data_IF_277270625148
#
_entry.id   IF_277270625148
#
_cell.length_a   1.000
_cell.length_b   1.000
_cell.length_c   1.000
_cell.angle_alpha   90.00
_cell.angle_beta   90.00
_cell.angle_gamma   90.00
#
_symmetry.space_group_name_H-M   'P 1'
#
loop_
_entity.id
_entity.type
_entity.pdbx_description
1 polymer ?
#
# COMPACT_ATOMS: atom_id res chain seq x y z
N UNK A 1 8.95 4.84 5.70
CA UNK A 1 8.90 3.43 6.55
C UNK A 1 7.49 3.68 7.39
N UNK A 2 6.60 2.40 7.49
CA UNK A 2 6.01 2.43 8.32
C UNK A 2 6.20 1.03 9.07
N UNK A 3 6.61 1.04 10.47
CA UNK A 3 6.84 -0.65 11.16
C UNK A 3 6.25 -1.19 11.62
N UNK A 4 6.37 -2.75 11.34
CA UNK A 4 5.49 -3.76 11.50
C UNK A 4 5.84 -4.16 13.04
N UNK A 5 5.03 -5.11 13.58
CA UNK A 5 4.82 -5.71 14.38
C UNK A 5 6.12 -6.69 15.18
N UNK A 6 6.94 -7.21 14.32
CA UNK A 6 8.01 -7.61 14.85
C UNK A 6 9.51 -6.47 14.72
N UNK A 7 9.23 -5.39 14.52
CA UNK A 7 10.06 -4.74 14.37
C UNK A 7 9.94 -3.88 15.98
N UNK A 8 11.22 -3.34 16.47
CA UNK A 8 11.90 -3.17 17.73
C UNK A 8 12.28 -1.24 17.88
N UNK A 9 12.11 -0.60 18.68
CA UNK A 9 12.52 0.48 18.39
C UNK A 9 14.03 0.60 17.93
N UNK A 10 14.94 -0.49 18.26
CA UNK A 10 16.33 -0.36 17.94
C UNK A 10 16.27 -0.39 16.11
N UNK A 11 15.63 -1.34 15.97
CA UNK A 11 15.17 -1.84 14.74
C UNK A 11 15.23 0.03 13.61
N UNK A 12 14.21 0.62 14.34
CA UNK A 12 13.61 1.88 13.73
C UNK A 12 14.82 3.06 13.96
N UNK A 13 15.25 2.86 14.80
CA UNK A 13 16.70 3.88 15.35
C UNK A 13 17.75 3.66 14.50
N UNK A 14 18.19 1.89 14.01
CA UNK A 14 18.96 1.92 12.74
C UNK A 14 18.27 2.20 11.41
N UNK A 15 17.01 2.21 11.33
CA UNK A 15 16.66 2.41 9.87
C UNK A 15 16.71 4.10 9.58
N UNK A 16 16.36 4.79 10.82
CA UNK A 16 16.28 6.27 10.84
C UNK A 16 17.94 6.83 10.55
N UNK A 17 18.73 5.80 11.52
CA UNK A 17 20.21 6.38 11.11
C UNK A 17 21.18 6.03 9.32
N UNK A 18 20.37 4.59 9.03
CA UNK A 18 20.58 4.45 8.17
C UNK A 18 20.34 5.53 6.69
N UNK A 19 19.35 6.34 7.08
CA UNK A 19 18.56 7.39 6.09
C UNK A 19 17.51 7.64 5.66
N UNK A 20 16.52 6.47 6.37
CA UNK A 20 15.41 6.29 6.30
C UNK A 20 14.36 7.11 7.00
N UNK A 21 13.16 7.46 6.23
CA UNK A 21 12.14 8.31 7.02
C UNK A 21 10.86 7.05 7.81
N UNK A 22 11.18 7.32 8.96
CA UNK A 22 10.19 6.30 9.83
C UNK A 22 9.02 7.38 10.01
N UNK A 23 8.17 6.56 9.80
CA UNK A 23 6.84 7.08 10.22
C UNK A 23 6.37 7.22 11.18
N UNK A 24 6.08 8.48 11.97
CA UNK A 24 5.27 8.36 13.33
C UNK A 24 4.33 9.70 13.56
N UNK A 25 3.47 8.99 12.46
CA UNK A 25 2.07 9.41 12.90
C UNK A 25 1.98 11.20 12.39
N UNK A 26 2.62 11.88 11.83
CA UNK A 26 2.78 12.91 11.22
C UNK A 26 2.73 12.61 9.61
N UNK A 27 2.27 13.94 9.13
CA UNK A 27 2.76 13.49 7.64
C UNK A 27 4.16 14.54 7.24
N UNK A 28 4.50 13.05 5.75
CA UNK A 28 6.07 13.75 5.96
C UNK A 28 6.24 13.76 4.21
N UNK A 29 6.78 14.95 3.75
CA UNK A 29 6.81 15.35 2.30
C UNK A 29 7.83 14.28 1.62
N UNK A 30 7.46 13.83 0.69
CA UNK A 30 8.82 13.27 0.21
C UNK A 30 8.35 12.88 -1.36
N UNK A 31 9.36 13.97 -2.39
CA UNK A 31 9.13 14.03 -3.87
C UNK A 31 8.04 14.67 -3.57
N UNK A 32 7.38 15.99 -3.14
CA UNK A 32 6.27 16.25 -3.35
C UNK A 32 4.73 15.21 -3.43
N UNK A 33 4.94 14.12 -2.62
CA UNK A 33 4.12 13.62 -2.22
C UNK A 33 4.11 13.33 -0.86
N UNK A 34 3.01 13.42 0.06
CA UNK A 34 2.77 13.24 1.42
C UNK A 34 2.16 12.18 1.79
N UNK A 35 3.25 11.85 2.74
CA UNK A 35 2.89 10.34 3.28
C UNK A 35 2.97 10.38 4.54
N UNK A 36 1.65 9.61 4.63
CA UNK A 36 1.26 9.74 6.65
C UNK A 36 1.27 8.16 6.75
N UNK A 37 2.17 7.95 8.14
CA UNK A 37 2.02 6.46 8.54
C UNK A 37 1.93 6.54 10.11
N UNK A 38 2.12 5.55 10.90
CA UNK A 38 2.93 4.83 12.35
C UNK A 38 3.84 3.41 12.08
N UNK A 39 4.04 3.32 13.10
CA UNK A 39 4.68 1.45 13.71
C UNK A 39 3.00 1.19 14.33
N UNK A 40 3.38 -0.01 14.09
CA UNK A 40 2.30 -0.94 14.67
C UNK A 40 2.22 -0.79 16.14
N UNK A 41 0.94 -0.68 16.82
CA UNK A 41 1.20 -0.40 17.83
C UNK A 41 0.68 -1.75 18.65
N UNK A 42 0.97 -2.93 18.24
CA UNK A 42 1.94 -4.46 18.78
C UNK A 42 2.77 -4.73 18.84
N UNK A 43 3.40 -5.01 19.60
CA UNK A 43 4.60 -5.69 19.09
C UNK A 43 4.75 -7.23 19.71
N UNK A 44 5.29 -8.13 18.84
CA UNK A 44 5.44 -9.43 19.17
C UNK A 44 7.01 -10.08 19.18
N UNK A 45 6.88 -10.05 20.59
CA UNK A 45 8.10 -10.07 21.34
C UNK A 45 8.36 -11.75 21.22
N UNK A 46 9.91 -12.24 20.74
CA UNK A 46 10.13 -13.55 20.17
C UNK A 46 10.18 -14.50 21.43
N UNK A 47 9.45 -15.53 21.16
CA UNK A 47 9.25 -16.58 22.29
C UNK A 47 7.91 -16.42 23.31
N UNK A 48 7.51 -15.18 23.50
CA UNK A 48 6.48 -14.75 24.02
C UNK A 48 5.28 -14.84 23.35
N UNK A 49 4.24 -15.91 24.15
CA UNK A 49 2.85 -15.88 24.00
C UNK A 49 1.64 -14.03 24.15
N UNK A 50 2.47 -13.48 25.07
CA UNK A 50 1.84 -12.14 25.06
C UNK A 50 2.30 -11.07 24.09
N UNK A 51 1.41 -10.67 23.62
CA UNK A 51 1.64 -9.28 22.68
C UNK A 51 2.40 -7.96 23.58
N UNK A 52 3.01 -7.48 23.81
CA UNK A 52 3.59 -6.24 24.35
C UNK A 52 2.91 -5.18 23.77
N UNK A 53 1.79 -4.02 24.14
CA UNK A 53 1.68 -3.00 23.14
C UNK A 53 2.79 -1.68 23.83
N UNK A 54 3.19 -1.07 22.96
CA UNK A 54 4.38 -0.51 22.79
C UNK A 54 3.31 1.02 22.89
N UNK A 55 2.07 0.99 22.56
CA UNK A 55 0.97 2.43 22.46
C UNK A 55 -0.26 1.85 23.40
N UNK A 56 -1.03 2.37 24.14
CA UNK A 56 -2.67 1.91 24.70
C UNK A 56 -3.60 2.29 23.68
N UNK A 57 -3.28 2.10 22.20
CA UNK A 57 -4.18 1.97 21.09
C UNK A 57 -4.14 0.82 20.60
N UNK A 58 -5.62 -0.03 19.84
CA UNK A 58 -5.67 -0.67 19.01
C UNK A 58 -5.31 -0.50 17.65
N UNK A 59 -5.15 -1.59 16.42
CA UNK A 59 -5.09 -1.31 15.29
C UNK A 59 -6.38 -0.32 14.46
N UNK A 60 -7.63 -0.56 14.97
CA UNK A 60 -8.74 0.26 14.27
C UNK A 60 -8.80 1.10 14.89
N UNK A 61 -8.24 1.58 16.26
CA UNK A 61 -7.72 2.82 16.85
C UNK A 61 -6.82 3.90 16.01
N UNK A 62 -5.86 3.23 15.71
CA UNK A 62 -4.62 3.70 15.08
C UNK A 62 -5.15 3.98 13.55
N UNK A 63 -5.86 3.22 12.98
CA UNK A 63 -6.47 3.13 11.43
C UNK A 63 -7.60 4.51 11.60
N UNK A 64 -8.17 4.90 12.73
CA UNK A 64 -9.07 6.03 12.85
C UNK A 64 -8.45 7.32 13.42
N UNK A 65 -7.33 7.31 14.00
CA UNK A 65 -5.91 8.15 14.07
C UNK A 65 -5.55 8.93 12.76
N UNK A 66 -5.25 7.84 11.86
CA UNK A 66 -4.80 8.28 10.61
C UNK A 66 -5.77 8.67 9.41
N UNK A 67 -7.22 9.01 9.87
CA UNK A 67 -8.39 9.17 8.87
C UNK A 67 -8.52 10.53 9.58
N UNK A 68 -8.39 10.87 10.56
CA UNK A 68 -8.28 12.26 11.38
C UNK A 68 -7.55 13.04 11.13
N UNK A 69 -6.06 12.39 11.29
CA UNK A 69 -4.92 13.67 10.84
C UNK A 69 -4.74 13.79 9.32
N UNK A 70 -5.15 12.74 8.29
CA UNK A 70 -5.52 13.08 6.79
C UNK A 70 -6.61 13.70 6.27
N UNK A 71 -7.56 13.98 7.68
CA UNK A 71 -8.83 15.27 7.24
C UNK A 71 -8.37 16.17 7.28
N UNK A 72 -7.39 16.61 8.39
CA UNK A 72 -6.64 17.92 8.35
C UNK A 72 -5.26 18.19 8.10
N UNK A 73 -4.83 17.58 7.50
CA UNK A 73 -3.56 17.50 6.93
C UNK A 73 -3.39 17.18 5.02
N UNK A 74 -3.11 17.30 4.25
CA UNK A 74 -2.37 16.88 3.25
C UNK A 74 -1.84 15.63 3.56
N UNK A 75 -2.75 14.48 3.03
CA UNK A 75 -1.78 13.26 2.80
C UNK A 75 -2.12 13.15 1.01
N UNK A 76 -1.35 12.54 0.35
CA UNK A 76 -1.58 11.73 -0.87
C UNK A 76 -1.31 10.00 -0.49
N UNK A 77 -0.81 9.47 0.24
CA UNK A 77 -0.77 8.03 0.78
C UNK A 77 -0.62 7.93 2.42
N UNK A 78 -1.49 6.76 2.96
CA UNK A 78 -1.60 6.13 3.98
C UNK A 78 -1.02 5.09 4.05
N UNK A 79 -0.12 4.87 5.09
CA UNK A 79 0.92 3.19 5.38
C UNK A 79 0.73 3.18 6.71
N UNK A 80 0.28 1.98 6.32
CA UNK A 80 0.15 1.27 7.63
C UNK A 80 0.58 -0.94 7.66
N UNK A 81 0.80 -1.05 8.97
CA UNK A 81 1.17 -2.38 8.88
C UNK A 81 0.23 -3.21 8.60
N UNK A 82 -0.70 -2.84 9.89
CA UNK A 82 -1.86 -4.37 9.99
C UNK A 82 -3.18 -3.92 8.98
N UNK A 83 -4.04 -4.88 8.78
CA UNK A 83 -5.34 -5.41 7.96
C UNK A 83 -6.04 -4.54 8.48
N UNK A 84 -6.49 -4.41 10.15
CA UNK A 84 -7.48 -3.84 10.79
C UNK A 84 -7.06 -2.44 11.08
N UNK A 85 -5.96 -1.66 10.67
CA UNK A 85 -6.08 -0.68 10.77
C UNK A 85 -6.45 -0.08 9.34
N UNK A 86 -6.11 -0.91 8.12
CA UNK A 86 -6.25 0.03 6.91
C UNK A 86 -7.71 -0.46 6.93
N UNK A 87 -8.53 -1.46 6.91
CA UNK A 87 -10.05 -1.48 6.83
C UNK A 87 -10.64 -0.58 7.44
N UNK A 88 -10.43 0.44 8.70
CA UNK A 88 -10.70 1.13 9.09
C UNK A 88 -10.63 2.51 8.10
N UNK A 89 -9.29 2.13 7.74
CA UNK A 89 -8.98 3.94 6.38
C UNK A 89 -9.91 3.60 5.58
N UNK A 90 -9.79 2.46 4.75
CA UNK A 90 -10.85 2.20 3.81
C UNK A 90 -12.13 2.07 3.67
N UNK A 91 -12.43 2.17 4.86
CA UNK A 91 -14.23 2.73 4.79
C UNK A 91 -14.32 4.16 5.43
N UNK A 92 -13.21 5.24 5.29
CA UNK A 92 -13.65 6.23 6.29
C UNK A 92 -14.09 6.63 4.52
N UNK A 93 -15.24 7.39 5.27
CA UNK A 93 -16.21 8.31 3.74
C UNK A 93 -15.28 9.79 4.14
N UNK A 94 -14.92 9.91 2.51
CA UNK A 94 -14.33 10.70 1.81
C UNK A 94 -13.13 11.54 2.07
N UNK A 95 -12.10 9.88 2.41
CA UNK A 95 -10.40 9.74 2.85
C UNK A 95 -9.98 11.07 1.47
N UNK A 96 -9.34 11.58 2.21
CA UNK A 96 -8.37 13.07 0.91
C UNK A 96 -7.55 11.93 0.38
N UNK A 97 -6.65 10.98 1.44
CA UNK A 97 -5.71 10.26 0.67
C UNK A 97 -5.98 9.32 -0.96
N UNK A 98 -5.18 9.14 -1.65
CA UNK A 98 -5.19 8.41 -2.68
C UNK A 98 -5.25 7.26 -3.01
N UNK A 99 -4.06 6.43 -2.00
CA UNK A 99 -3.10 5.29 -1.91
C UNK A 99 -3.37 4.85 -0.35
N UNK A 100 -3.46 3.92 -0.42
CA UNK A 100 -3.41 3.15 1.31
C UNK A 100 -2.80 1.62 1.22
N UNK A 101 -1.60 1.81 1.81
CA UNK A 101 -0.87 0.80 1.45
C UNK A 101 -0.81 -0.24 3.14
N UNK A 102 -0.95 -1.33 3.24
CA UNK A 102 -0.55 -2.27 4.18
C UNK A 102 0.12 -3.30 4.03
N UNK A 103 0.64 -4.39 5.04
CA UNK A 103 1.54 -5.33 4.78
C UNK A 103 1.55 -6.77 5.86
N UNK A 104 1.79 -7.41 6.49
CA UNK A 104 1.69 -8.26 7.72
C UNK A 104 1.91 -9.53 6.87
N UNK A 105 1.04 -9.95 6.14
CA UNK A 105 0.69 -11.11 5.47
C UNK A 105 1.87 -11.64 4.49
N UNK A 106 2.77 -11.27 4.27
CA UNK A 106 3.61 -10.87 3.09
C UNK A 106 3.39 -11.78 1.88
N UNK A 107 2.03 -11.38 1.66
CA UNK A 107 1.15 -11.75 0.06
C UNK A 107 0.31 -10.49 -0.03
N UNK A 108 0.67 -10.39 -1.55
CA UNK A 108 -0.11 -9.21 -2.41
C UNK A 108 -1.39 -9.67 -2.07
N UNK A 109 -2.25 -8.80 -2.12
CA UNK A 109 -3.53 -8.52 -2.41
C UNK A 109 -4.33 -7.00 -2.97
N UNK A 110 -5.43 -7.03 -3.50
CA UNK A 110 -5.86 -5.73 -4.21
C UNK A 110 -5.35 -5.83 -5.60
N UNK A 111 -5.14 -4.14 -6.33
CA UNK A 111 -5.72 -3.05 -5.57
C UNK A 111 -7.81 -3.28 -5.32
N UNK A 112 -7.99 -3.09 -4.34
CA UNK A 112 -9.35 -2.19 -4.03
C UNK A 112 -9.23 -0.82 -4.42
N UNK A 113 -10.19 -0.70 -4.98
CA UNK A 113 -10.78 0.52 -5.48
C UNK A 113 -12.14 1.03 -4.48
N UNK A 114 -12.36 2.22 -3.87
CA UNK A 114 -13.10 3.13 -2.80
C UNK A 114 -13.34 4.06 -3.53
N UNK A 115 -14.48 4.16 -4.29
CA UNK A 115 -15.00 5.95 -5.02
C UNK A 115 -16.06 6.56 -4.15
N UNK A 116 -15.39 7.42 -4.34
CA UNK A 116 -16.23 9.25 -3.13
C UNK A 116 -17.25 9.33 -4.23
N UNK A 117 -18.10 10.19 -3.33
CA UNK A 117 -19.56 10.52 -3.91
C UNK A 117 -18.69 12.02 -4.88
N UNK A 118 -17.61 12.78 -5.02
CA UNK A 118 -17.05 13.47 -5.50
C UNK A 118 -16.66 12.88 -7.23
N UNK A 119 -16.80 12.13 -7.56
CA UNK A 119 -15.90 10.95 -8.43
C UNK A 119 -14.59 10.64 -8.34
N UNK A 120 -13.95 11.23 -7.31
CA UNK A 120 -12.58 10.56 -7.17
C UNK A 120 -12.47 9.12 -6.59
N UNK A 121 -11.28 8.60 -6.01
CA UNK A 121 -11.23 6.99 -5.58
C UNK A 121 -9.91 7.00 -4.68
N UNK A 122 -10.22 6.35 -3.99
CA UNK A 122 -8.94 5.94 -3.07
C UNK A 122 -8.37 4.51 -3.29
N UNK A 123 -7.02 4.03 -3.70
CA UNK A 123 -6.65 2.70 -3.91
C UNK A 123 -6.32 2.54 -2.43
N UNK A 124 -6.49 1.21 -1.93
CA UNK A 124 -5.90 0.23 -1.21
C UNK A 124 -5.10 -1.13 -1.63
N UNK A 125 -4.34 -1.25 -0.54
CA UNK A 125 -3.09 -2.15 -1.47
C UNK A 125 -2.37 -2.95 -0.46
N UNK A 126 -2.86 -4.71 -0.23
CA UNK A 126 -1.91 -5.18 0.46
C UNK A 126 -0.77 -5.28 -0.07
N UNK A 127 0.35 -5.23 0.02
CA UNK A 127 2.09 -5.65 -0.10
C UNK A 127 2.26 -6.60 -0.12
N UNK A 128 3.27 -7.06 -0.81
CA UNK A 128 3.65 -8.50 -0.48
C UNK A 128 4.90 -8.70 0.48
N UNK A 129 5.85 -9.48 0.10
CA UNK A 129 7.14 -8.75 0.67
C UNK A 129 8.57 -8.26 0.18
N UNK A 130 9.03 -7.17 0.72
CA UNK A 130 10.25 -6.55 0.13
C UNK A 130 11.92 -6.99 0.96
N UNK A 131 11.67 -8.75 0.41
CA UNK A 131 12.75 -9.47 0.47
C UNK A 131 12.87 -10.02 2.29
N UNK A 132 11.53 -10.11 2.70
CA UNK A 132 11.07 -10.68 3.95
C UNK A 132 11.16 -11.98 3.91
N UNK A 133 11.98 -12.75 4.66
CA UNK A 133 11.40 -14.61 4.99
C UNK A 133 10.52 -14.19 5.12
N UNK A 134 9.37 -15.53 4.36
CA UNK A 134 8.38 -15.86 5.04
C UNK A 134 8.84 -16.82 6.54
N UNK A 135 8.29 -16.85 7.39
CA UNK A 135 8.49 -17.50 9.04
C UNK A 135 8.33 -19.31 8.40
N UNK A 136 9.35 -19.93 8.10
CA UNK A 136 9.31 -21.24 8.19
C UNK A 136 7.81 -21.91 9.06
N UNK A 137 7.78 -22.14 8.63
CA UNK A 137 5.75 -22.82 8.91
C UNK A 137 6.21 -24.29 8.99
N UNK A 138 5.63 -25.07 10.20
CA UNK A 138 6.18 -26.50 10.38
C UNK A 138 5.02 -27.02 9.01
N UNK A 139 5.59 -27.64 8.01
CA UNK A 139 4.05 -28.25 7.44
C UNK A 139 3.91 -29.69 7.26
N UNK A 140 5.12 -30.24 7.18
CA UNK A 140 4.52 -31.64 7.42
C UNK A 140 5.86 -32.40 8.27
N UNK A 141 5.84 -33.85 8.87
CA UNK A 141 7.05 -34.41 9.03
C UNK A 141 8.03 -34.95 8.29
N UNK A 142 7.58 -35.00 6.81
CA UNK A 142 8.79 -35.06 5.47
C UNK A 142 9.10 -33.70 5.16
N UNK A 143 8.58 -32.66 5.24
CA UNK A 143 8.73 -31.06 5.11
C UNK A 143 8.86 -30.41 5.91
N UNK A 144 9.54 -30.46 7.32
CA UNK A 144 9.58 -29.99 8.65
C UNK A 144 9.29 -28.17 8.19
N UNK A 145 10.02 -27.57 7.33
CA UNK A 145 10.02 -26.57 7.50
C UNK A 145 9.93 -26.15 6.16
N UNK A 146 9.01 -25.36 5.89
CA UNK A 146 9.01 -24.53 4.17
C UNK A 146 9.89 -23.76 4.25
N UNK A 147 11.16 -23.53 2.68
CA UNK A 147 11.99 -22.78 2.68
C UNK A 147 11.33 -21.58 2.84
N UNK A 148 12.36 -20.94 3.31
CA UNK A 148 12.09 -19.32 3.15
C UNK A 148 11.61 -18.78 2.23
N UNK A 149 10.56 -17.98 1.40
CA UNK A 149 9.96 -17.66 0.05
C UNK A 149 10.97 -16.10 0.14
N UNK A 150 12.01 -16.31 -0.26
CA UNK A 150 12.91 -14.63 -0.85
C UNK A 150 12.35 -14.32 -1.80
N UNK A 151 11.56 -13.47 -1.91
CA UNK A 151 11.54 -12.45 -2.89
C UNK A 151 11.08 -11.18 -2.42
N UNK A 152 12.06 -10.33 -3.42
CA UNK A 152 11.79 -8.61 -3.16
C UNK A 152 10.75 -8.03 -4.12
N UNK A 153 9.57 -7.79 -3.62
CA UNK A 153 8.45 -7.04 -4.68
C UNK A 153 7.97 -5.63 -4.61
N UNK A 154 8.43 -4.82 -5.94
CA UNK A 154 8.41 -3.10 -6.05
C UNK A 154 6.97 -3.12 -6.87
N UNK A 155 6.55 -1.97 -6.24
CA UNK A 155 4.96 -1.52 -7.10
C UNK A 155 5.23 -0.38 -7.26
N UNK A 156 5.24 -0.02 -8.86
CA UNK A 156 5.07 1.06 -9.53
C UNK A 156 3.98 1.47 -9.42
N UNK A 157 3.01 2.55 -8.60
CA UNK A 157 2.15 3.53 -8.61
C UNK A 157 1.88 4.50 -9.56
N UNK A 158 1.08 4.26 -10.27
CA UNK A 158 0.88 5.75 -11.41
C UNK A 158 0.14 6.65 -11.31
N UNK A 159 0.43 8.21 -11.04
CA UNK A 159 -1.05 9.18 -10.58
C UNK A 159 -0.52 9.89 -11.44
N UNK A 160 -1.58 10.44 -11.62
CA UNK A 160 -2.27 11.30 -12.80
C UNK A 160 -1.92 12.84 -11.97
N UNK A 161 -0.95 13.25 -12.71
CA UNK A 161 -0.59 14.75 -12.35
C UNK A 161 -1.64 15.77 -12.05
N UNK A 162 -2.68 16.06 -13.56
CA UNK A 162 -3.92 17.12 -12.97
C UNK A 162 -4.68 16.73 -11.40
N UNK A 163 -4.85 15.49 -11.48
CA UNK A 163 -6.26 15.05 -10.84
C UNK A 163 -5.48 14.55 -8.87
N UNK A 164 -4.10 14.28 -9.17
CA UNK A 164 -3.89 13.56 -8.17
C UNK A 164 -4.24 12.09 -7.80
N UNK A 165 -5.08 11.60 -8.87
CA UNK A 165 -5.88 9.94 -8.48
C UNK A 165 -4.31 8.64 -9.38
N UNK A 166 -4.61 7.60 -8.55
CA UNK A 166 -4.18 6.47 -8.71
C UNK A 166 -4.63 6.18 -9.78
N UNK A 167 -3.86 5.75 -11.40
CA UNK A 167 -4.38 5.41 -12.38
C UNK A 167 -3.84 4.00 -12.42
N UNK A 168 -3.08 3.31 -12.01
CA UNK A 168 -2.48 2.05 -12.45
C UNK A 168 -1.48 1.52 -11.32
N UNK A 169 -1.30 0.07 -11.11
CA UNK A 169 -0.04 -0.14 -10.05
C UNK A 169 0.71 -1.57 -11.59
N UNK A 170 1.95 -1.57 -11.01
CA UNK A 170 2.51 -2.54 -11.96
C UNK A 170 3.74 -3.09 -10.70
N UNK A 171 3.54 -4.36 -10.91
CA UNK A 171 4.01 -5.14 -10.06
C UNK A 171 5.75 -4.92 -10.73
N UNK A 172 6.52 -5.76 -9.87
CA UNK A 172 8.33 -5.84 -10.61
C UNK A 172 8.61 -6.92 -9.50
N UNK A 173 9.00 -8.45 -9.68
CA UNK A 173 9.10 -9.15 -8.45
C UNK A 173 10.49 -9.74 -8.81
N UNK A 174 11.25 -9.28 -7.85
CA UNK A 174 13.05 -10.20 -7.83
C UNK A 174 12.88 -11.90 -7.74
N UNK A 175 13.26 -13.34 -8.27
CA UNK A 175 12.77 -13.70 -7.53
C UNK A 175 13.88 -14.73 -6.79
N UNK A 176 14.33 -15.53 -6.23
CA UNK A 176 14.99 -16.02 -5.90
C UNK A 176 16.39 -16.07 -6.86
N UNK A 177 15.84 -16.87 -7.82
CA UNK A 177 16.93 -17.60 -8.44
C UNK A 177 17.16 -16.29 -9.21
N UNK A 178 17.46 -15.45 -9.04
CA UNK A 178 17.47 -13.90 -9.65
C UNK A 178 16.97 -13.28 -11.09
N UNK A 179 15.99 -13.95 -11.10
CA UNK A 179 14.75 -14.10 -12.75
C UNK A 179 14.81 -12.46 -12.01
N UNK A 180 13.58 -11.21 -12.72
CA UNK A 180 13.24 -10.02 -12.73
C UNK A 180 12.04 -10.31 -13.70
N UNK A 181 10.69 -10.33 -12.97
CA UNK A 181 9.52 -10.80 -13.36
C UNK A 181 8.47 -9.03 -13.63
N UNK A 182 8.37 -8.53 -14.65
CA UNK A 182 7.86 -7.22 -14.83
C UNK A 182 6.18 -7.83 -14.79
N UNK A 183 5.70 -7.45 -14.23
CA UNK A 183 4.05 -7.94 -14.46
C UNK A 183 3.04 -7.03 -15.15
N UNK A 184 2.32 -7.03 -15.85
CA UNK A 184 1.24 -6.40 -16.42
C UNK A 184 0.79 -5.19 -15.97
N UNK A 185 0.36 -4.18 -16.36
CA UNK A 185 0.17 -3.34 -15.04
C UNK A 185 -1.36 -3.21 -15.47
N UNK A 186 -1.89 -3.16 -14.30
CA UNK A 186 -3.29 -2.97 -13.96
C UNK A 186 -3.48 -1.67 -13.82
N UNK A 187 -4.54 -1.63 -14.47
CA UNK A 187 -5.27 -0.11 -14.87
C UNK A 187 -6.63 0.06 -13.66
N UNK A 188 -6.44 1.51 -12.89
CA UNK A 188 -7.16 1.59 -11.82
C UNK A 188 -8.37 2.40 -12.41
N UNK A 189 -9.43 2.55 -11.82
CA UNK A 189 -10.49 3.38 -12.06
C UNK A 189 -10.52 3.45 -13.61
N UNK A 190 -12.07 4.59 -13.73
CA UNK A 190 -12.61 4.61 -15.47
C UNK A 190 -11.65 5.59 -15.87
N UNK A 191 -11.03 4.80 -16.79
CA UNK A 191 -10.21 5.05 -17.84
C UNK A 191 -10.92 6.50 -18.73
N UNK A 192 -11.81 5.84 -19.31
CA UNK A 192 -12.96 6.62 -19.80
C UNK A 192 -12.92 8.05 -19.68
N UNK A 193 -13.11 8.28 -17.98
CA UNK A 193 -13.04 9.70 -17.69
C UNK A 193 -11.98 10.98 -17.77
N UNK A 194 -10.61 10.02 -17.60
CA UNK A 194 -9.31 10.60 -18.09
C UNK A 194 -9.19 10.85 -18.95
N UNK A 195 -8.41 12.63 -19.25
CA UNK A 195 -8.22 13.15 -20.25
C UNK A 195 -7.06 12.42 -21.18
N UNK A 196 -7.55 12.72 -23.10
CA UNK A 196 -7.12 11.63 -23.77
C UNK A 196 -5.40 11.45 -23.69
N UNK A 197 -4.85 12.25 -23.34
CA UNK A 197 -3.30 12.23 -23.24
C UNK A 197 -3.11 11.02 -22.24
N UNK A 198 -3.92 11.47 -20.73
CA UNK A 198 -3.61 10.73 -19.65
C UNK A 198 -3.43 8.85 -19.91
N UNK A 199 -4.76 8.60 -20.85
CA UNK A 199 -5.23 7.64 -21.22
C UNK A 199 -4.64 6.83 -22.23
N UNK A 200 -3.65 7.85 -23.17
CA UNK A 200 -2.44 7.17 -24.07
C UNK A 200 -1.34 6.76 -23.29
N UNK A 201 -0.89 7.75 -22.07
CA UNK A 201 0.34 7.50 -21.73
C UNK A 201 0.12 6.24 -20.36
N UNK A 202 -1.51 5.68 -20.43
CA UNK A 202 -1.52 4.11 -19.52
C UNK A 202 -1.78 3.02 -20.36
N UNK A 203 -1.57 3.04 -21.67
CA UNK A 203 -1.24 2.20 -23.05
C UNK A 203 -2.89 2.05 -23.07
N UNK A 204 -3.70 2.71 -22.77
CA UNK A 204 -5.44 2.65 -22.94
C UNK A 204 -5.73 2.64 -24.46
N UNK A 205 -6.14 1.34 -25.02
CA UNK A 205 -6.52 1.96 -26.73
C UNK A 205 -7.94 2.82 -26.62
N UNK A 206 -7.89 3.50 -27.41
CA UNK A 206 -9.15 4.52 -27.58
C UNK A 206 -10.31 3.60 -27.87
N UNK A 207 -11.08 3.77 -27.23
CA UNK A 207 -12.50 3.27 -27.38
C UNK A 207 -13.00 3.82 -29.01
N UNK A 208 -13.28 3.33 -30.03
CA UNK A 208 -13.73 3.88 -31.12
C UNK A 208 -14.75 4.82 -30.84
N UNK A 209 -14.98 5.97 -31.07
CA UNK A 209 -16.40 6.77 -31.14
C UNK A 209 -17.26 6.15 -31.80
N UNK A 210 -18.27 5.69 -31.66
CA UNK A 210 -19.56 5.45 -32.96
C UNK A 210 -19.66 6.49 -33.60
N UNK A 211 -19.33 6.16 -34.96
CA UNK A 211 -19.42 7.08 -36.27
C UNK A 211 -20.95 7.31 -35.84
N UNK A 212 -21.06 8.87 -36.11
CA UNK A 212 -22.02 9.78 -36.11
C UNK A 212 -22.68 9.65 -37.50
N UNK A 213 -24.13 8.88 -37.13
CA UNK A 213 -24.70 8.80 -37.76
C UNK A 213 -24.86 9.89 -39.39
N UNK A 214 -24.75 9.91 -39.74
CA UNK A 214 -24.85 10.60 -41.43
C UNK A 214 -26.44 10.69 -41.59
N UNK A 215 -27.04 11.60 -40.99
CA UNK A 215 -28.48 11.99 -41.35
C UNK A 215 -29.01 11.57 -42.91
N UNK A 216 -29.72 11.13 -43.46
CA UNK A 216 -30.11 10.68 -44.78
C UNK A 216 -30.84 11.73 -45.22
#
# INVERSE_FOLDING_TARGET
VATGNHDSDLTETQMASDGMIVLNGSPVEAVGVSVLGDDDPEHNIPFSVERTRDRAETEEELGQRMVDVARTRRTDVIMVHQPAASSVIMAAPELPARLVLWGHFHSESGPTVVTHPDGSWTVGMRQSTAGGVRQPTFSSFSTPFSPPLISADVYFYFRDDATGLITGVQPVRFRPDGRVVIEDRIAIGDVDLLPAETRVRLGATPTPTPDAETPR
#
